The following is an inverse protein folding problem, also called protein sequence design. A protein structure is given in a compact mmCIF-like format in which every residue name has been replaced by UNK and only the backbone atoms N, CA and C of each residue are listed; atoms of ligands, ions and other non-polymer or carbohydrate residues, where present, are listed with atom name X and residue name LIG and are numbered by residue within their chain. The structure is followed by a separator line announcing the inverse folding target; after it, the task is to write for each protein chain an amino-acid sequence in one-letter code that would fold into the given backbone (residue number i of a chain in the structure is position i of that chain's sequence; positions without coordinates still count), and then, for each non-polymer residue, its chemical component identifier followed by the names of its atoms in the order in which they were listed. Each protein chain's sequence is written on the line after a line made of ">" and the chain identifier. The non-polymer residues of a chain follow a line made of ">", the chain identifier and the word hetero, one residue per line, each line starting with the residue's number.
data_IF_154730691744
#
_entry.id   IF_154730691744
#
_cell.length_a   1.000
_cell.length_b   1.000
_cell.length_c   1.000
_cell.angle_alpha   90.00
_cell.angle_beta   90.00
_cell.angle_gamma   90.00
#
_symmetry.space_group_name_H-M   'P 1'
#
loop_
_entity.id
_entity.type
_entity.pdbx_description
1 polymer ?
#
# COMPACT_ATOMS: atom_id res chain seq x y z
N UNK A 1 -3.22 16.06 19.34
CA UNK A 1 -3.31 14.94 18.66
C UNK A 1 -3.96 14.06 19.29
N UNK A 2 -4.91 12.88 18.59
CA UNK A 2 -5.13 11.62 19.37
C UNK A 2 -4.11 10.75 19.78
N UNK A 3 -4.49 10.42 21.52
CA UNK A 3 -3.08 9.29 21.99
C UNK A 3 -3.83 8.21 21.36
N UNK A 4 -5.17 8.11 20.88
CA UNK A 4 -5.42 6.52 19.69
C UNK A 4 -3.95 6.34 18.49
N UNK A 5 -3.29 7.32 18.06
CA UNK A 5 -2.55 7.38 16.91
C UNK A 5 -1.32 7.06 17.32
N UNK A 6 -0.85 7.05 18.59
CA UNK A 6 0.79 6.53 18.68
C UNK A 6 0.68 4.82 18.66
N UNK A 7 1.98 5.09 18.06
CA UNK A 7 1.99 3.71 17.81
C UNK A 7 1.60 3.15 16.80
N UNK A 8 0.45 3.49 16.03
CA UNK A 8 -0.54 3.16 14.78
C UNK A 8 0.29 3.07 13.64
N UNK A 9 0.35 2.59 12.64
CA UNK A 9 0.83 3.01 11.00
C UNK A 9 -0.27 3.60 10.15
N UNK A 10 0.34 4.99 9.97
CA UNK A 10 -0.33 5.91 8.97
C UNK A 10 -0.33 5.45 7.72
N UNK A 11 -1.00 5.16 6.82
CA UNK A 11 -1.05 4.87 5.26
C UNK A 11 -1.51 6.05 4.75
N UNK A 12 -1.34 6.81 3.38
CA UNK A 12 -1.67 7.75 3.09
C UNK A 12 -1.64 7.30 1.60
N UNK A 13 -2.55 7.40 0.93
CA UNK A 13 -3.13 7.56 -0.68
C UNK A 13 -3.50 6.07 -0.91
N UNK A 14 -4.34 4.94 0.14
CA UNK A 14 -5.09 4.26 -0.11
C UNK A 14 -6.03 4.26 -0.29
N UNK A 15 -7.03 5.21 -0.53
CA UNK A 15 -8.45 5.58 -1.27
C UNK A 15 -8.51 6.27 -2.49
N UNK A 16 -7.19 7.64 -2.26
CA UNK A 16 -7.04 8.30 -3.68
C UNK A 16 -5.47 8.74 -3.12
N UNK A 17 -5.21 9.20 -4.76
CA UNK A 17 -3.65 9.92 -5.33
C UNK A 17 -3.24 10.70 -3.89
N UNK A 18 -2.64 11.18 -2.70
CA UNK A 18 -2.24 12.17 -2.11
C UNK A 18 -1.94 13.29 -3.02
N UNK A 19 -1.06 13.00 -4.31
CA UNK A 19 -0.53 13.78 -5.29
C UNK A 19 -0.91 13.96 -6.59
N UNK A 20 -2.63 13.94 -6.27
CA UNK A 20 -3.77 13.90 -7.37
C UNK A 20 -3.50 15.63 -7.65
N UNK A 21 -4.13 15.98 -9.41
CA UNK A 21 -3.96 17.35 -9.19
C UNK A 21 -3.99 18.39 -8.58
N UNK A 22 -5.28 18.22 -7.76
CA UNK A 22 -6.09 19.24 -7.11
C UNK A 22 -4.75 19.62 -5.84
N UNK A 23 -4.16 18.85 -5.93
CA UNK A 23 -3.06 19.04 -4.52
C UNK A 23 -2.01 20.20 -4.75
N UNK A 24 -1.99 20.38 -6.20
CA UNK A 24 -1.65 21.52 -6.71
C UNK A 24 -2.01 22.61 -6.06
N UNK A 25 -3.19 23.18 -5.84
CA UNK A 25 -4.48 24.26 -5.66
C UNK A 25 -4.20 24.22 -4.16
N UNK A 26 -4.61 23.32 -3.59
CA UNK A 26 -4.99 23.11 -2.18
C UNK A 26 -3.75 22.61 -1.25
N UNK A 27 -2.61 21.76 -1.43
CA UNK A 27 -1.64 21.74 -0.62
C UNK A 27 -2.10 20.99 0.59
N UNK A 28 -2.83 19.96 0.56
CA UNK A 28 -3.63 19.45 1.90
C UNK A 28 -2.32 18.46 2.05
N UNK A 29 -1.73 17.59 1.40
CA UNK A 29 -0.76 16.61 1.62
C UNK A 29 0.34 17.80 2.56
N UNK A 30 0.85 18.39 1.56
CA UNK A 30 1.91 18.74 2.31
C UNK A 30 1.07 19.51 3.50
N UNK A 31 0.60 20.27 3.70
CA UNK A 31 0.02 21.01 4.95
C UNK A 31 -0.33 19.59 6.17
N UNK A 32 -0.31 17.90 6.02
CA UNK A 32 -0.22 17.01 6.70
C UNK A 32 1.06 16.72 7.01
N UNK A 33 2.10 16.64 6.05
CA UNK A 33 3.17 16.29 6.32
C UNK A 33 4.11 17.37 6.61
N UNK A 34 3.83 18.82 7.20
CA UNK A 34 4.18 19.70 8.24
C UNK A 34 3.93 19.56 9.57
N UNK A 35 2.50 19.24 9.77
CA UNK A 35 1.94 18.94 10.89
C UNK A 35 2.71 17.61 11.66
N UNK A 36 3.49 16.40 10.49
CA UNK A 36 3.90 15.47 11.02
C UNK A 36 5.24 15.51 11.08
N UNK A 37 5.78 16.54 10.15
CA UNK A 37 7.69 17.01 10.77
C UNK A 37 7.60 17.60 11.70
N UNK A 38 6.24 17.84 12.61
CA UNK A 38 6.88 18.20 13.73
C UNK A 38 6.38 17.36 15.21
N UNK A 39 6.43 16.11 14.67
CA UNK A 39 6.08 15.04 15.48
C UNK A 39 7.27 13.67 15.11
N UNK A 40 7.28 12.75 16.08
CA UNK A 40 8.34 11.85 16.74
C UNK A 40 7.87 10.69 16.67
N UNK A 41 8.57 9.58 16.49
CA UNK A 41 8.02 8.17 16.65
C UNK A 41 6.99 8.04 15.58
N UNK A 42 6.75 8.30 14.92
CA UNK A 42 5.44 7.98 13.81
C UNK A 42 5.76 7.08 13.16
N UNK A 43 4.89 6.12 12.50
CA UNK A 43 5.07 4.97 11.24
C UNK A 43 4.14 5.53 10.62
N UNK A 44 4.89 5.61 8.92
CA UNK A 44 4.35 6.30 7.99
C UNK A 44 4.65 5.41 6.43
N UNK A 45 3.68 5.70 5.32
CA UNK A 45 3.27 5.38 4.44
C UNK A 45 2.58 5.95 3.22
N UNK A 46 3.34 6.09 2.13
CA UNK A 46 2.68 7.04 1.15
C UNK A 46 2.78 5.91 -0.24
N UNK A 47 1.58 5.80 -0.49
CA UNK A 47 1.59 5.41 -1.54
C UNK A 47 1.08 6.64 -2.84
N UNK A 48 1.75 6.76 -4.14
CA UNK A 48 1.12 7.04 -5.31
C UNK A 48 1.88 7.02 -6.86
N UNK A 49 1.29 7.18 -7.36
CA UNK A 49 2.03 6.98 -8.97
C UNK A 49 2.42 8.26 -9.16
N UNK A 50 1.91 9.69 -8.55
CA UNK A 50 2.52 11.01 -9.05
C UNK A 50 4.05 11.10 -8.44
N UNK A 51 4.82 12.11 -9.80
CA UNK A 51 6.31 12.59 -9.47
C UNK A 51 6.04 13.89 -8.76
N UNK A 52 4.79 14.20 -8.27
CA UNK A 52 4.80 15.48 -7.55
C UNK A 52 5.33 15.20 -6.10
N UNK A 53 5.31 14.08 -5.65
CA UNK A 53 6.00 13.76 -4.21
C UNK A 53 7.65 14.34 -3.82
N UNK A 54 8.05 14.31 -4.99
CA UNK A 54 9.48 15.23 -5.66
C UNK A 54 9.52 16.79 -4.41
N UNK A 55 8.59 16.96 -4.75
CA UNK A 55 8.16 19.04 -4.02
C UNK A 55 8.84 18.96 -2.63
N UNK A 56 8.40 17.38 -2.14
CA UNK A 56 7.84 17.49 -0.28
C UNK A 56 9.44 16.93 0.17
N UNK A 57 10.16 16.53 -0.49
CA UNK A 57 11.53 15.50 -0.04
C UNK A 57 11.90 16.64 1.24
N UNK A 58 11.88 17.80 1.13
CA UNK A 58 12.64 18.65 2.40
C UNK A 58 11.38 18.45 4.24
N UNK A 59 10.39 17.93 3.60
CA UNK A 59 9.56 17.21 4.72
C UNK A 59 9.34 15.95 4.94
N UNK A 60 9.25 15.18 3.95
CA UNK A 60 9.84 13.51 3.47
C UNK A 60 11.18 13.47 4.55
N UNK A 61 12.83 14.06 4.66
CA UNK A 61 13.47 14.08 5.30
C UNK A 61 13.85 14.52 6.32
N UNK A 62 13.15 15.64 6.87
CA UNK A 62 12.68 16.17 8.30
C UNK A 62 11.75 15.03 9.24
N UNK A 63 10.86 14.38 8.36
CA UNK A 63 10.77 13.58 9.32
C UNK A 63 10.84 12.15 9.72
N UNK A 64 11.98 11.66 8.42
CA UNK A 64 12.91 10.15 7.94
C UNK A 64 13.71 10.79 9.29
N UNK A 65 14.18 11.80 9.83
CA UNK A 65 15.11 11.81 11.21
C UNK A 65 14.55 11.60 12.59
N UNK A 66 13.43 11.18 12.74
CA UNK A 66 12.58 11.05 13.98
C UNK A 66 11.64 10.25 13.78
N UNK A 67 11.23 9.92 12.84
CA UNK A 67 10.25 8.74 12.19
C UNK A 67 10.28 7.91 11.44
N UNK A 68 9.83 6.79 11.36
CA UNK A 68 9.91 5.72 10.13
C UNK A 68 8.88 6.22 8.68
N UNK A 69 9.44 6.77 7.81
CA UNK A 69 8.61 6.90 6.63
C UNK A 69 8.94 6.56 5.14
N UNK A 70 7.92 5.64 4.64
CA UNK A 70 8.24 4.76 3.38
C UNK A 70 7.44 5.35 1.95
N UNK A 71 8.12 5.63 1.22
CA UNK A 71 7.76 5.90 -0.28
C UNK A 71 7.52 4.81 -1.04
N UNK A 72 5.91 4.41 -1.37
CA UNK A 72 5.60 3.43 -2.61
C UNK A 72 5.46 4.31 -3.95
N UNK A 73 5.87 3.71 -4.87
CA UNK A 73 5.59 4.02 -6.58
C UNK A 73 4.73 3.15 -6.73
N UNK A 74 3.85 3.25 -7.47
CA UNK A 74 3.13 2.22 -8.26
C UNK A 74 3.08 2.63 -9.67
N UNK A 75 3.49 1.29 -10.09
CA UNK A 75 3.95 1.02 -11.59
C UNK A 75 3.43 -0.56 -11.68
N UNK A 76 2.46 -0.34 -12.67
CA UNK A 76 2.26 -1.56 -13.23
C UNK A 76 2.93 -2.31 -14.44
N UNK A 77 3.63 -1.22 -15.01
CA UNK A 77 4.12 -2.15 -16.30
C UNK A 77 5.27 -1.08 -16.50
N UNK A 78 6.45 -1.35 -17.54
CA UNK A 78 7.43 -0.29 -18.12
C UNK A 78 7.00 0.05 -19.23
N UNK A 79 5.88 -0.31 -19.86
CA UNK A 79 5.52 -0.40 -21.56
C UNK A 79 4.60 0.59 -21.44
N UNK A 80 5.27 1.92 -21.92
CA UNK A 80 4.90 3.31 -21.92
C UNK A 80 3.27 3.51 -23.08
N UNK A 81 2.98 2.65 -23.50
CA UNK A 81 1.69 2.37 -24.69
C UNK A 81 1.23 1.84 -23.58
N UNK A 82 1.16 0.50 -23.09
CA UNK A 82 0.36 -0.02 -22.23
C UNK A 82 0.05 1.08 -20.68
N UNK A 83 1.09 1.76 -19.71
CA UNK A 83 0.52 2.15 -19.32
C UNK A 83 -0.41 3.80 -19.51
N UNK A 84 0.13 4.21 -20.88
CA UNK A 84 -1.02 4.75 -20.76
C UNK A 84 -2.38 4.62 -21.01
N UNK A 85 -2.84 3.36 -21.31
CA UNK A 85 -3.75 2.72 -22.20
C UNK A 85 -4.50 2.60 -20.75
N UNK A 86 -3.78 1.95 -19.83
CA UNK A 86 -4.23 1.71 -18.75
C UNK A 86 -4.44 2.61 -17.90
N UNK A 87 -3.94 3.74 -17.25
CA UNK A 87 -3.52 4.59 -16.29
C UNK A 87 -3.81 6.35 -17.34
N UNK A 88 -4.46 7.07 -18.01
CA UNK A 88 -4.24 7.86 -18.84
C UNK A 88 -3.87 9.17 -18.24
N UNK A 89 -4.50 9.56 -17.71
CA UNK A 89 -3.52 10.90 -16.17
C UNK A 89 -2.45 10.35 -15.38
N UNK A 90 -1.77 9.49 -15.47
CA UNK A 90 -0.82 8.86 -14.67
C UNK A 90 0.31 9.22 -15.44
N UNK A 91 1.83 10.07 -14.61
CA UNK A 91 3.30 9.88 -15.26
C UNK A 91 3.34 9.19 -15.90
N UNK A 92 4.40 9.02 -16.69
CA UNK A 92 4.88 7.60 -17.52
C UNK A 92 5.66 6.49 -16.63
N UNK A 93 5.80 5.64 -17.07
CA UNK A 93 6.78 4.33 -16.17
C UNK A 93 7.95 5.09 -15.76
N UNK A 94 8.59 5.76 -16.72
CA UNK A 94 10.22 6.44 -16.96
C UNK A 94 9.92 6.81 -15.77
N UNK A 95 9.77 7.92 -15.40
CA UNK A 95 9.66 9.26 -14.53
C UNK A 95 8.90 8.41 -13.00
N UNK A 96 8.37 7.96 -13.11
CA UNK A 96 8.02 7.28 -11.89
C UNK A 96 9.54 6.79 -11.27
N UNK A 97 9.87 5.94 -11.65
CA UNK A 97 11.45 5.22 -11.76
C UNK A 97 11.81 6.33 -11.41
N UNK A 98 12.57 7.48 -12.23
CA UNK A 98 13.08 8.36 -11.79
C UNK A 98 12.65 9.18 -10.38
N UNK A 99 11.58 9.35 -10.38
CA UNK A 99 11.10 9.61 -8.73
C UNK A 99 11.80 8.75 -7.86
N UNK A 100 11.54 7.01 -7.98
CA UNK A 100 12.23 6.04 -7.09
C UNK A 100 13.56 6.74 -6.98
N UNK A 101 14.08 6.91 -7.98
CA UNK A 101 15.72 6.94 -7.94
C UNK A 101 16.18 8.38 -7.40
N UNK A 102 15.34 9.80 -7.17
CA UNK A 102 15.30 10.58 -6.97
C UNK A 102 15.51 10.85 -5.16
N UNK A 103 14.16 10.05 -4.78
CA UNK A 103 13.85 10.05 -3.33
C UNK A 103 15.11 9.02 -2.64
N UNK A 104 15.44 7.46 -3.13
CA UNK A 104 16.53 7.00 -2.92
C UNK A 104 17.92 8.26 -3.00
N UNK A 105 18.47 9.06 -3.80
CA UNK A 105 19.55 9.95 -3.81
C UNK A 105 19.37 10.71 -2.45
N UNK A 106 17.98 11.04 -2.17
CA UNK A 106 17.92 11.90 -0.94
C UNK A 106 17.59 11.43 0.34
N UNK A 107 18.23 9.90 0.41
CA UNK A 107 18.27 9.51 1.83
C UNK A 107 16.71 8.84 2.20
N UNK A 108 15.37 8.83 0.99
CA UNK A 108 14.62 8.30 1.84
C UNK A 108 14.10 6.82 1.62
N UNK A 109 13.38 6.52 2.00
CA UNK A 109 13.01 4.91 1.93
C UNK A 109 12.40 4.73 0.73
N UNK A 110 12.34 4.66 -0.36
CA UNK A 110 10.74 4.12 -1.35
C UNK A 110 11.35 2.90 -2.16
N UNK A 111 10.63 2.39 -2.51
CA UNK A 111 9.90 1.05 -2.95
C UNK A 111 8.96 1.45 -4.49
N UNK A 112 9.00 0.00 -5.07
CA UNK A 112 7.77 -0.06 -6.19
C UNK A 112 7.21 -0.79 -5.67
N UNK A 113 5.40 -0.66 -5.83
CA UNK A 113 4.07 -1.30 -6.03
C UNK A 113 3.80 -1.51 -7.12
N UNK A 114 3.88 -2.89 -7.90
CA UNK A 114 3.28 -3.33 -9.28
C UNK A 114 2.33 -3.83 -8.89
N UNK A 115 1.17 -3.51 -8.60
CA UNK A 115 0.04 -3.48 -8.24
C UNK A 115 -0.77 -2.40 -9.02
N UNK A 116 -2.29 -3.06 -9.55
CA UNK A 116 -2.39 -4.61 -9.78
C UNK A 116 -1.74 -5.18 -10.66
N UNK A 117 -1.43 -6.25 -10.83
CA UNK A 117 -1.31 -7.55 -11.90
C UNK A 117 -2.07 -7.68 -12.32
N UNK A 118 -2.58 -7.67 -13.57
CA UNK A 118 -3.94 -7.51 -14.65
C UNK A 118 -3.49 -8.92 -15.38
N UNK A 119 -4.38 -9.90 -15.02
CA UNK A 119 -4.43 -11.42 -15.66
C UNK A 119 -4.61 -11.47 -17.02
N UNK A 120 -3.11 -11.73 -18.10
CA UNK A 120 -3.63 -11.74 -19.41
C UNK A 120 -2.48 -10.40 -20.28
N UNK A 121 -2.47 -9.27 -19.13
CA UNK A 121 -2.19 -8.05 -19.42
C UNK A 121 -0.70 -7.32 -18.95
N UNK A 122 -0.53 -7.84 -17.87
CA UNK A 122 0.68 -7.29 -17.28
C UNK A 122 1.25 -8.45 -16.38
N UNK A 123 1.42 -9.68 -16.22
CA UNK A 123 1.73 -10.99 -15.83
C UNK A 123 2.71 -11.44 -16.61
N UNK A 124 2.75 -11.19 -17.77
CA UNK A 124 4.05 -12.33 -18.07
C UNK A 124 4.97 -12.20 -17.57
N UNK A 125 6.12 -13.12 -17.56
CA UNK A 125 7.36 -13.32 -17.15
C UNK A 125 8.34 -12.14 -17.07
N UNK A 126 8.19 -11.86 -18.44
CA UNK A 126 9.02 -10.73 -18.97
C UNK A 126 8.70 -9.54 -18.98
N UNK A 127 7.56 -9.48 -18.52
CA UNK A 127 7.21 -7.54 -18.23
C UNK A 127 7.24 -7.32 -16.65
N UNK A 128 6.93 -8.64 -16.22
CA UNK A 128 7.34 -8.48 -14.49
C UNK A 128 8.84 -8.52 -14.41
N UNK A 129 9.71 -9.01 -14.91
CA UNK A 129 11.28 -9.18 -15.02
C UNK A 129 12.03 -7.72 -15.48
N UNK A 130 11.43 -7.30 -16.28
CA UNK A 130 11.53 -6.29 -17.07
C UNK A 130 11.38 -5.04 -16.06
N UNK A 131 10.10 -5.32 -15.04
CA UNK A 131 9.64 -4.38 -14.24
C UNK A 131 10.23 -4.02 -12.99
N UNK A 132 10.40 -5.44 -12.36
CA UNK A 132 11.48 -5.83 -11.00
C UNK A 132 12.81 -5.08 -11.13
N UNK A 133 13.88 -5.60 -12.65
CA UNK A 133 14.79 -4.81 -12.89
C UNK A 133 15.19 -3.46 -13.21
N UNK A 134 14.16 -2.56 -13.47
CA UNK A 134 14.30 -1.38 -13.20
C UNK A 134 13.46 -0.68 -12.32
N UNK A 135 12.74 -1.27 -11.40
CA UNK A 135 13.02 -1.04 -9.56
C UNK A 135 14.11 -1.13 -9.00
N UNK A 136 14.97 -2.21 -9.22
CA UNK A 136 16.44 -2.20 -9.04
C UNK A 136 17.32 -1.28 -9.28
N UNK A 137 17.19 -1.00 -10.78
CA UNK A 137 18.28 0.10 -11.47
C UNK A 137 18.13 1.33 -11.06
N UNK A 138 16.36 1.52 -10.27
CA UNK A 138 16.08 2.85 -9.73
C UNK A 138 16.54 3.30 -8.47
N UNK A 139 17.21 1.92 -7.84
CA UNK A 139 17.69 1.98 -6.54
C UNK A 139 16.62 2.12 -5.38
N UNK A 140 15.39 1.13 -6.10
CA UNK A 140 14.15 0.66 -5.02
C UNK A 140 14.86 -0.09 -3.91
N UNK A 141 14.23 -0.04 -2.78
CA UNK A 141 14.19 -1.33 -1.53
C UNK A 141 13.82 -2.15 -1.82
N UNK A 142 12.50 -1.91 -2.33
CA UNK A 142 11.60 -3.30 -2.17
C UNK A 142 10.60 -3.29 -3.70
N UNK A 143 10.36 -4.67 -4.17
CA UNK A 143 9.26 -4.42 -5.01
C UNK A 143 8.32 -5.46 -4.63
N UNK A 144 6.94 -4.94 -4.69
CA UNK A 144 6.02 -6.28 -4.55
C UNK A 144 5.01 -5.65 -5.30
N UNK A 145 3.76 -6.84 -5.16
CA UNK A 145 2.88 -6.79 -6.47
C UNK A 145 1.77 -7.92 -5.86
N UNK A 146 0.51 -7.34 -6.09
CA UNK A 146 -0.62 -8.35 -5.90
C UNK A 146 -1.10 -8.37 -6.94
N UNK A 147 -2.06 -9.17 -7.45
CA UNK A 147 -2.90 -9.58 -8.68
C UNK A 147 -4.08 -8.86 -8.11
N UNK A 148 -4.80 -8.21 -9.59
CA UNK A 148 -6.19 -7.49 -9.46
C UNK A 148 -7.03 -7.66 -8.50
N UNK A 149 -7.66 -7.14 -7.41
CA UNK A 149 -8.86 -6.99 -6.79
C UNK A 149 -9.66 -6.31 -7.07
N UNK A 150 -11.25 -7.11 -7.57
CA UNK A 150 -11.68 -5.85 -8.57
C UNK A 150 -13.35 -6.33 -7.77
N UNK A 151 -13.63 -5.13 -7.04
CA UNK A 151 -14.70 -4.49 -6.05
C UNK A 151 -15.89 -4.32 -7.09
N UNK A 152 -16.95 -4.51 -6.48
CA UNK A 152 -18.18 -4.48 -7.58
C UNK A 152 -18.73 -3.40 -8.20
N UNK A 153 -18.24 -2.66 -7.03
CA UNK A 153 -18.23 -0.55 -7.99
C UNK A 153 -17.38 -0.71 -8.94
N UNK A 154 -16.45 -0.99 -8.90
CA UNK A 154 -14.82 -0.72 -9.91
C UNK A 154 -15.34 -1.92 -10.98
N UNK A 155 -16.19 -2.83 -10.92
CA UNK A 155 -16.59 -3.72 -12.25
C UNK A 155 -17.35 -2.99 -12.98
N UNK A 156 -17.99 -2.18 -12.70
CA UNK A 156 -19.08 -1.70 -13.99
C UNK A 156 -18.31 -0.55 -14.81
N UNK A 157 -17.06 -0.15 -14.19
CA UNK A 157 -16.35 0.79 -15.10
C UNK A 157 -15.12 -0.18 -15.81
N UNK A 158 -14.30 -1.23 -15.25
CA UNK A 158 -13.53 -1.89 -15.68
C UNK A 158 -13.69 -2.94 -16.80
N UNK A 159 -14.87 -3.92 -16.41
CA UNK A 159 -15.15 -4.74 -17.65
C UNK A 159 -15.53 -4.04 -18.96
N UNK A 160 -15.89 -3.12 -19.57
CA UNK A 160 -15.94 -2.19 -20.06
C UNK A 160 -15.30 -1.84 -20.90
N UNK A 161 -14.01 -1.68 -20.08
CA UNK A 161 -12.86 -1.58 -20.74
C UNK A 161 -12.17 -2.68 -21.00
N UNK A 162 -12.51 -3.67 -20.33
CA UNK A 162 -11.57 -5.06 -21.09
C UNK A 162 -12.13 -5.52 -22.17
N UNK A 163 -13.77 -5.51 -22.18
CA UNK A 163 -14.33 -5.70 -23.45
C UNK A 163 -13.80 -4.63 -24.68
N UNK A 164 -13.56 -3.90 -24.34
CA UNK A 164 -13.27 -2.38 -25.49
C UNK A 164 -11.96 -2.81 -25.97
N UNK A 165 -11.23 -3.25 -25.11
CA UNK A 165 -9.31 -2.98 -24.98
C UNK A 165 -8.64 -4.64 -25.39
N UNK A 166 -9.05 -5.21 -24.77
CA UNK A 166 -8.67 -6.32 -24.67
C UNK A 166 -10.14 -7.90 -24.81
N UNK A 167 -10.61 -7.73 -25.85
CA UNK A 167 -12.08 -8.38 -25.83
C UNK A 167 -11.73 -9.88 -26.02
N UNK A 168 -10.39 -11.21 -26.04
CA UNK A 168 -10.12 -11.45 -25.93
C UNK A 168 -10.00 -12.49 -24.26
N UNK A 169 -10.29 -11.19 -23.61
CA UNK A 169 -9.79 -11.79 -21.92
C UNK A 169 -10.78 -11.31 -21.34
N UNK A 170 -12.44 -11.23 -21.87
CA UNK A 170 -13.54 -10.81 -21.16
C UNK A 170 -14.25 -12.01 -20.54
N UNK A 171 -13.92 -13.19 -21.56
CA UNK A 171 -14.69 -14.50 -20.76
C UNK A 171 -13.76 -14.72 -19.23
N UNK A 172 -12.55 -14.92 -19.61
CA UNK A 172 -11.83 -14.87 -17.98
C UNK A 172 -12.10 -13.84 -17.28
N UNK A 173 -12.30 -12.85 -17.39
CA UNK A 173 -12.52 -11.49 -16.40
C UNK A 173 -14.01 -11.99 -15.94
N UNK A 174 -14.90 -11.90 -16.26
CA UNK A 174 -16.04 -12.24 -16.04
C UNK A 174 -16.27 -13.81 -15.41
N UNK A 175 -15.59 -15.40 -15.43
CA UNK A 175 -15.40 -15.47 -14.69
C UNK A 175 -14.75 -15.72 -13.21
N UNK A 176 -14.02 -14.99 -13.41
CA UNK A 176 -13.01 -14.19 -12.05
C UNK A 176 -13.54 -13.79 -11.20
N UNK A 177 -13.95 -12.38 -12.07
CA UNK A 177 -14.35 -11.24 -11.17
C UNK A 177 -15.89 -11.64 -11.01
N UNK A 178 -16.26 -11.49 -11.68
CA UNK A 178 -18.39 -11.57 -11.51
C UNK A 178 -19.04 -12.58 -10.79
N UNK A 179 -18.11 -14.20 -11.56
CA UNK A 179 -18.90 -15.27 -10.85
C UNK A 179 -18.43 -15.79 -9.50
N UNK A 180 -16.87 -15.73 -9.81
CA UNK A 180 -16.08 -16.13 -8.61
C UNK A 180 -16.05 -15.12 -7.55
N UNK A 181 -16.28 -14.21 -7.82
CA UNK A 181 -15.41 -12.55 -6.87
C UNK A 181 -14.05 -12.76 -6.70
N UNK A 182 -13.10 -13.12 -7.88
CA UNK A 182 -11.76 -12.91 -7.56
C UNK A 182 -11.07 -14.03 -8.43
N UNK A 183 -9.69 -14.01 -8.77
CA UNK A 183 -9.37 -14.71 -9.64
C UNK A 183 -8.50 -16.20 -8.68
N UNK A 184 -8.48 -17.25 -9.54
CA UNK A 184 -7.88 -18.28 -8.69
C UNK A 184 -7.19 -18.42 -7.83
N UNK A 185 -6.81 -19.17 -6.70
CA UNK A 185 -5.91 -18.83 -5.67
C UNK A 185 -4.70 -19.71 -6.45
N UNK A 186 -4.74 -20.73 -7.02
CA UNK A 186 -3.54 -21.32 -7.96
C UNK A 186 -3.33 -20.47 -8.25
N UNK A 187 -3.67 -18.99 -9.06
CA UNK A 187 -2.63 -18.34 -9.69
C UNK A 187 -2.47 -17.26 -9.02
N UNK A 188 -3.09 -16.57 -8.01
CA UNK A 188 -2.45 -16.31 -7.51
C UNK A 188 -1.31 -16.36 -6.55
N UNK A 189 -1.15 -17.54 -6.32
CA UNK A 189 0.09 -18.26 -5.82
C UNK A 189 1.26 -18.25 -6.96
N UNK A 190 1.01 -18.55 -7.85
CA UNK A 190 1.51 -18.24 -9.07
C UNK A 190 2.39 -17.21 -9.50
N UNK A 191 1.81 -16.16 -9.26
CA UNK A 191 2.26 -14.92 -9.49
C UNK A 191 2.80 -14.57 -8.42
N UNK A 192 3.13 -15.03 -6.92
CA UNK A 192 3.26 -14.35 -5.55
C UNK A 192 4.85 -14.98 -5.78
N UNK A 193 4.79 -16.49 -6.24
CA UNK A 193 6.27 -17.28 -6.51
C UNK A 193 6.81 -16.51 -7.25
N UNK A 194 6.66 -16.06 -8.40
CA UNK A 194 7.30 -15.33 -9.48
C UNK A 194 7.80 -14.30 -8.80
N UNK A 195 6.83 -13.09 -8.29
CA UNK A 195 7.46 -11.78 -7.41
C UNK A 195 8.42 -12.86 -6.45
N UNK A 196 8.17 -13.27 -5.62
CA UNK A 196 9.41 -13.57 -4.86
C UNK A 196 10.95 -14.27 -5.36
N UNK A 197 10.85 -15.09 -6.58
CA UNK A 197 12.06 -15.43 -7.23
C UNK A 197 12.59 -13.79 -8.02
N UNK A 198 11.53 -13.07 -8.49
CA UNK A 198 12.41 -11.53 -9.09
C UNK A 198 13.09 -10.96 -7.93
N UNK A 199 12.14 -10.87 -6.67
CA UNK A 199 12.60 -10.10 -5.62
C UNK A 199 14.21 -10.94 -5.16
N UNK A 200 14.59 -12.22 -5.01
CA UNK A 200 15.80 -12.60 -5.03
C UNK A 200 16.68 -12.66 -6.03
N UNK A 201 16.24 -12.75 -7.07
CA UNK A 201 16.94 -12.12 -8.37
C UNK A 201 17.64 -10.80 -8.46
N UNK A 202 16.66 -9.82 -7.83
CA UNK A 202 17.34 -8.28 -8.29
C UNK A 202 18.00 -8.18 -6.53
N UNK A 203 17.74 -8.53 -5.12
CA UNK A 203 18.59 -8.37 -4.12
C UNK A 203 17.12 -7.10 -3.82
N UNK A 204 15.77 -7.30 -3.98
CA UNK A 204 14.66 -6.24 -3.67
C UNK A 204 14.21 -7.13 -2.68
N UNK A 205 13.69 -6.25 -1.24
CA UNK A 205 13.17 -6.41 -0.22
C UNK A 205 11.36 -6.92 -0.68
N UNK A 206 10.77 -7.56 0.51
CA UNK A 206 9.32 -7.67 -0.15
C UNK A 206 8.40 -6.26 0.85
N UNK A 207 8.92 -5.60 1.43
CA UNK A 207 8.33 -4.47 2.42
C UNK A 207 9.43 -4.01 2.70
N UNK A 208 9.00 -2.63 3.13
CA UNK A 208 10.00 -1.69 4.20
C UNK A 208 9.58 -2.48 5.11
N UNK A 209 10.88 -2.69 6.26
CA UNK A 209 10.89 -2.95 7.58
C UNK A 209 10.31 -2.04 8.77
N UNK A 210 9.12 -1.79 8.30
CA UNK A 210 8.85 -1.08 9.00
C UNK A 210 9.24 -1.45 10.81
N UNK A 211 9.89 -0.40 11.44
CA UNK A 211 10.75 -0.89 12.86
C UNK A 211 8.99 -0.92 13.32
N UNK A 212 8.39 -1.57 14.01
CA UNK A 212 7.43 -2.82 14.88
C UNK A 212 7.67 -0.96 15.74
N UNK A 213 6.08 -0.46 15.98
CA UNK A 213 5.81 0.60 16.63
C UNK A 213 6.22 0.18 17.92
N UNK A 214 7.13 0.57 19.10
CA UNK A 214 7.49 0.19 20.33
C UNK A 214 5.56 -0.14 21.00
N UNK A 215 5.53 -0.94 20.98
CA UNK A 215 4.20 -1.56 21.40
C UNK A 215 3.46 -0.40 22.40
N UNK A 216 3.08 0.62 21.67
CA UNK A 216 1.75 1.50 22.30
C UNK A 216 0.57 0.37 22.90
N UNK A 217 0.89 0.32 24.21
CA UNK A 217 -0.09 -0.11 25.51
C UNK A 217 -1.18 1.15 25.37
N UNK A 218 -1.95 1.42 25.29
CA UNK A 218 -3.17 2.72 25.12
C UNK A 218 -3.22 2.52 27.13
N UNK A 219 -2.98 3.99 27.34
CA UNK A 219 -3.75 3.82 28.94
C UNK A 219 -4.86 2.70 29.30
N UNK A 220 -5.17 2.33 29.44
CA UNK A 220 -6.08 1.48 30.17
C UNK A 220 -6.78 2.68 30.95
N UNK A 221 -8.45 2.68 30.09
CA UNK A 221 -8.75 3.33 30.90
C UNK A 221 -9.36 2.81 31.83
N UNK A 222 -8.83 2.86 33.00
CA UNK A 222 -9.62 2.23 34.19
C UNK A 222 -11.03 2.65 34.29
N UNK A 223 -12.18 2.36 33.79
CA UNK A 223 -13.05 2.38 34.03
C UNK A 223 -13.37 2.10 35.14
N UNK A 224 -13.57 2.97 36.51
CA UNK A 224 -13.64 2.56 38.16
C UNK A 224 -14.78 1.56 38.29
N UNK A 225 -15.11 0.98 37.59
CA UNK A 225 -16.29 -0.82 38.12
C UNK A 225 -14.84 -1.54 38.93
N UNK A 226 -15.17 -1.33 40.30
CA UNK A 226 -14.58 -2.41 41.44
C UNK A 226 -15.28 -3.20 41.22
N UNK A 227 -14.94 -4.35 40.43
CA UNK A 227 -15.67 -5.75 40.86
C UNK A 227 -15.53 -6.06 42.15
N UNK A 228 -16.05 -5.82 43.29
CA UNK A 228 -16.22 -6.65 44.27
C UNK A 228 -16.67 -8.04 44.26
N UNK A 229 -16.41 -8.66 44.43
CA UNK A 229 -16.83 -10.35 44.64
C UNK A 229 -17.70 -10.12 45.37
N UNK A 230 -19.27 -10.32 45.12
CA UNK A 230 -20.39 -10.79 46.04
C UNK A 230 -19.66 -12.02 46.77
N UNK A 231 -19.45 -12.16 47.73
CA UNK A 231 -19.15 -13.44 48.43
C UNK A 231 -20.84 -13.43 48.91
N UNK A 232 -21.39 -14.46 48.61
CA UNK A 232 -22.57 -15.23 48.67
C UNK A 232 -22.44 -16.17 50.11
N UNK A 233 -22.12 -15.87 51.28
CA UNK A 233 -22.69 -16.32 52.70
C UNK A 233 -23.89 -17.08 52.58
N UNK A 234 -23.62 -18.48 52.11
CA UNK A 234 -25.19 -19.39 52.03
C UNK A 234 -25.46 -19.78 53.66
N UNK A 235 -26.11 -19.33 54.33
CA UNK A 235 -26.34 -19.74 55.82
C UNK A 235 -27.31 -21.07 55.13
N UNK A 236 -26.50 -22.04 55.48
CA UNK A 236 -27.63 -23.53 56.08
C UNK A 236 -27.99 -23.55 57.14
N UNK A 237 -29.11 -22.79 57.13
CA UNK A 237 -29.96 -23.06 58.50
C UNK A 237 -30.47 -24.78 58.38
N UNK A 238 -29.73 -25.87 59.29
CA UNK A 238 -30.59 -26.86 59.65
C UNK A 238 -31.61 -27.24 60.61
N UNK A 239 -32.93 -27.22 60.08
CA UNK A 239 -33.95 -27.82 60.85
C UNK A 239 -34.40 -28.94 61.05
N UNK A 240 -33.69 -29.96 62.02
CA UNK A 240 -34.55 -31.00 62.25
C UNK A 240 -35.50 -30.37 63.60
N UNK A 241 -36.47 -31.15 63.06
CA UNK A 241 -37.69 -31.93 63.51
C UNK A 241 -38.55 -32.53 62.71
#
# INVERSE_FOLDING_TARGET
>A
MNPKLQGEHIAIGTATDPYQPAERDFGNTRAILERMAEREGLSLSITTKSNQVLRDIDLLKKISERSSISINLSITTVRTRLARLLEPRAPRPDLRFETVKKLREAGISAGVLAMPVLPGITDREADLDALARAARDAGALWFAANVLFLMPASQKQFLPFIAAKFPRLVRQYEEWYVRRGGSPQAYRKEISERIRSLQRKYGLGIRPVMPSPTAYVPPQLSLGLSLEPRVRTGAIEKNME
#
